data_IF_021205060980
#
_entry.id   IF_021205060980
#
_cell.length_a   1.000
_cell.length_b   1.000
_cell.length_c   1.000
_cell.angle_alpha   90.00
_cell.angle_beta   90.00
_cell.angle_gamma   90.00
#
_symmetry.space_group_name_H-M   'P 1'
#
loop_
_entity.id
_entity.type
_entity.pdbx_description
1 polymer ?
#
# COMPACT_ATOMS: atom_id res chain seq x y z
N UNK A 1 49.87 12.16 -9.50
CA UNK A 1 49.01 13.08 -7.86
C UNK A 1 47.68 14.30 -8.42
N UNK A 2 46.56 13.29 -7.99
CA UNK A 2 45.89 13.07 -8.44
C UNK A 2 44.93 14.85 -8.09
N UNK A 3 43.87 15.11 -8.79
CA UNK A 3 43.12 16.61 -8.39
C UNK A 3 41.80 16.13 -8.70
N UNK A 4 41.14 15.67 -8.19
CA UNK A 4 39.34 15.62 -8.26
C UNK A 4 38.78 16.64 -8.63
N UNK A 5 37.97 17.11 -9.21
CA UNK A 5 36.65 17.83 -9.25
C UNK A 5 35.74 17.81 -10.23
N UNK A 6 34.89 18.02 -10.32
CA UNK A 6 33.66 18.03 -10.01
C UNK A 6 31.97 17.47 -10.60
N UNK A 7 31.68 16.53 -9.85
CA UNK A 7 29.99 15.85 -10.53
C UNK A 7 29.64 17.03 -11.08
N UNK A 8 28.95 17.03 -12.56
CA UNK A 8 27.96 17.16 -13.27
C UNK A 8 26.84 17.54 -12.48
N UNK A 9 26.23 18.47 -12.21
CA UNK A 9 24.61 18.72 -11.68
C UNK A 9 23.22 17.86 -12.68
N UNK A 10 23.13 17.03 -11.86
CA UNK A 10 21.58 16.66 -12.43
C UNK A 10 20.46 17.92 -12.73
N UNK A 11 19.88 17.25 -14.11
CA UNK A 11 19.49 18.26 -14.85
C UNK A 11 18.07 17.90 -13.95
N UNK A 12 17.05 19.49 -13.82
CA UNK A 12 16.20 19.90 -12.50
C UNK A 12 15.11 19.38 -13.28
N UNK A 13 14.68 18.51 -12.49
CA UNK A 13 12.97 18.10 -12.68
C UNK A 13 11.62 19.03 -12.61
N UNK A 14 11.89 19.70 -13.87
CA UNK A 14 10.95 20.75 -14.30
C UNK A 14 9.23 19.57 -15.16
N UNK A 15 8.32 20.11 -14.13
CA UNK A 15 6.90 20.04 -14.75
C UNK A 15 6.75 18.92 -15.66
N UNK A 16 6.32 17.83 -15.37
CA UNK A 16 5.18 17.07 -15.85
C UNK A 16 3.74 17.21 -15.05
N UNK A 17 2.90 17.03 -16.29
CA UNK A 17 1.60 17.07 -16.18
C UNK A 17 1.25 16.13 -15.15
N UNK A 18 0.07 16.31 -14.08
CA UNK A 18 -0.27 15.70 -13.20
C UNK A 18 -1.08 14.54 -13.42
N UNK A 19 -0.88 13.55 -14.19
CA UNK A 19 -1.55 12.44 -14.86
C UNK A 19 -2.45 11.78 -13.90
N UNK A 20 -3.92 11.88 -14.42
CA UNK A 20 -5.48 11.99 -14.02
C UNK A 20 -4.93 10.27 -12.83
N UNK A 21 -4.78 10.21 -12.10
CA UNK A 21 -4.49 9.10 -11.16
C UNK A 21 -5.87 8.07 -11.22
N UNK A 22 -5.90 7.02 -11.95
CA UNK A 22 -6.62 6.46 -12.25
C UNK A 22 -6.94 5.37 -11.17
N UNK A 23 -7.67 5.42 -10.24
CA UNK A 23 -7.55 4.46 -9.09
C UNK A 23 -8.71 3.56 -9.58
N UNK A 24 -8.98 2.28 -9.58
CA UNK A 24 -10.09 1.50 -9.28
C UNK A 24 -10.78 2.15 -8.36
N UNK A 25 -12.51 2.51 -8.91
CA UNK A 25 -12.87 3.36 -7.72
C UNK A 25 -12.92 2.43 -6.19
N UNK A 26 -12.14 3.07 -5.48
CA UNK A 26 -12.18 2.04 -3.88
C UNK A 26 -13.48 2.07 -3.67
N UNK A 27 -14.09 0.84 -3.46
CA UNK A 27 -15.38 0.27 -2.93
C UNK A 27 -15.13 -0.15 -2.02
N UNK A 28 -14.58 0.43 -0.82
CA UNK A 28 -14.24 0.25 0.36
C UNK A 28 -16.13 -0.32 0.71
N UNK A 29 -16.63 -1.46 0.85
CA UNK A 29 -17.78 -1.76 1.00
C UNK A 29 -18.18 -0.91 2.79
N UNK A 30 -19.01 -0.27 2.71
CA UNK A 30 -19.38 0.48 3.89
C UNK A 30 -19.98 -0.25 5.22
N UNK A 31 -20.31 -1.76 4.62
CA UNK A 31 -19.91 -2.61 6.10
C UNK A 31 -18.39 -2.35 7.39
N UNK A 32 -17.68 -1.85 6.89
CA UNK A 32 -16.25 -2.02 8.09
C UNK A 32 -16.13 -0.27 8.08
N UNK A 33 -16.90 0.49 8.92
CA UNK A 33 -16.87 1.67 9.83
C UNK A 33 -15.54 1.39 10.97
N UNK A 34 -14.59 2.25 11.06
CA UNK A 34 -13.80 2.38 11.85
C UNK A 34 -13.91 1.69 13.04
N UNK A 35 -14.90 1.48 14.03
CA UNK A 35 -15.45 0.94 14.72
C UNK A 35 -15.27 -0.78 14.25
N UNK A 36 -15.64 -1.25 13.31
CA UNK A 36 -15.79 -2.84 12.96
C UNK A 36 -14.65 -3.32 12.54
N UNK A 37 -13.43 -2.08 12.05
CA UNK A 37 -11.75 -2.32 12.04
C UNK A 37 -11.36 -2.23 13.27
N UNK A 38 -11.77 -1.66 14.74
CA UNK A 38 -11.30 -1.19 15.91
C UNK A 38 -11.89 -2.62 16.65
N UNK A 39 -13.10 -3.21 15.89
CA UNK A 39 -13.80 -4.71 17.36
C UNK A 39 -13.10 -6.25 16.32
N UNK A 40 -12.35 -6.25 15.37
CA UNK A 40 -11.84 -7.37 14.80
C UNK A 40 -10.24 -6.94 14.58
N UNK A 41 -9.70 -6.03 14.88
CA UNK A 41 -8.42 -5.56 15.20
C UNK A 41 -8.03 -4.38 16.39
N UNK A 42 -8.20 -5.26 17.39
CA UNK A 42 -7.41 -4.93 18.88
C UNK A 42 -5.68 -4.19 18.34
N UNK A 43 -5.30 -3.22 18.93
CA UNK A 43 -4.67 -2.22 18.59
C UNK A 43 -3.61 -1.49 17.12
N UNK A 44 -4.96 -1.02 16.98
CA UNK A 44 -4.15 0.38 15.50
C UNK A 44 -3.54 1.39 16.76
N UNK A 45 -2.59 1.18 15.97
CA UNK A 45 -1.82 1.93 16.57
C UNK A 45 -2.23 3.60 16.85
N UNK A 46 -2.31 3.99 17.99
CA UNK A 46 -2.46 5.49 18.09
C UNK A 46 -1.33 6.20 18.82
N UNK A 47 -0.81 7.46 18.29
CA UNK A 47 -0.01 8.46 18.31
C UNK A 47 1.75 8.46 18.01
N UNK A 48 2.15 9.90 18.49
CA UNK A 48 4.08 9.41 18.34
C UNK A 48 4.02 9.33 19.97
N UNK A 49 5.73 8.87 20.32
CA UNK A 49 7.18 8.95 19.39
C UNK A 49 7.84 7.92 19.88
N UNK A 50 7.48 6.70 20.77
CA UNK A 50 8.21 5.90 20.83
C UNK A 50 7.57 4.14 20.67
N UNK A 51 6.79 4.39 19.34
CA UNK A 51 6.27 3.10 19.01
C UNK A 51 6.90 2.16 18.20
N UNK A 52 6.96 0.90 19.09
CA UNK A 52 7.08 -0.36 18.07
C UNK A 52 5.82 -1.22 18.70
N UNK A 53 5.34 -1.38 17.46
CA UNK A 53 4.22 -1.93 16.39
C UNK A 53 4.33 -3.44 16.44
N UNK A 54 4.21 -4.43 17.60
CA UNK A 54 4.57 -5.79 17.43
C UNK A 54 3.44 -6.50 18.37
N UNK A 55 2.24 -6.55 17.53
CA UNK A 55 1.21 -6.96 18.14
C UNK A 55 0.31 -8.01 17.32
N UNK A 56 0.59 -9.43 17.58
CA UNK A 56 -0.61 -10.34 18.04
C UNK A 56 -0.69 -10.54 19.51
N UNK A 57 -1.57 -10.57 19.76
CA UNK A 57 -2.05 -10.64 21.48
C UNK A 57 -3.68 -11.39 21.05
N UNK A 58 -3.69 -12.50 21.61
CA UNK A 58 -2.96 -13.07 23.10
C UNK A 58 -2.88 -14.54 23.07
N UNK A 59 -1.70 -14.89 23.47
CA UNK A 59 -1.64 -16.21 24.43
C UNK A 59 -0.50 -17.27 23.86
N UNK A 60 1.07 -17.02 24.72
CA UNK A 60 1.93 -17.81 25.01
C UNK A 60 3.04 -17.97 23.76
N UNK A 61 3.93 -17.23 24.02
CA UNK A 61 5.43 -18.11 24.01
C UNK A 61 5.90 -18.06 23.09
N UNK A 62 6.77 -17.40 22.27
CA UNK A 62 7.27 -17.71 21.16
C UNK A 62 8.17 -16.68 20.02
N UNK A 63 8.85 -16.03 19.86
CA UNK A 63 9.70 -15.15 18.86
C UNK A 63 9.25 -15.18 18.17
N UNK A 64 8.79 -14.86 17.32
CA UNK A 64 8.20 -14.79 15.67
C UNK A 64 8.57 -13.30 14.89
N UNK A 65 9.08 -13.11 14.62
CA UNK A 65 9.12 -11.66 13.36
C UNK A 65 8.37 -11.88 12.46
N UNK A 66 7.04 -11.35 12.81
CA UNK A 66 6.10 -10.70 11.50
C UNK A 66 6.61 -9.53 10.78
N UNK A 67 6.48 -9.00 9.33
CA UNK A 67 7.17 -8.26 8.34
C UNK A 67 7.50 -7.47 9.02
N UNK A 68 8.64 -6.82 8.66
CA UNK A 68 8.82 -5.53 8.64
C UNK A 68 8.22 -4.85 8.34
N UNK A 69 7.50 -4.04 9.15
CA UNK A 69 6.58 -2.63 8.81
C UNK A 69 6.88 -2.07 7.74
N UNK A 70 5.93 -1.80 6.32
CA UNK A 70 6.25 -1.05 5.14
C UNK A 70 7.48 -0.90 5.29
N UNK A 71 8.57 -1.02 4.85
CA UNK A 71 9.87 -0.73 4.84
C UNK A 71 9.31 0.69 4.37
N UNK A 72 10.02 1.44 4.30
CA UNK A 72 10.23 2.88 3.63
C UNK A 72 10.12 3.15 2.19
N UNK A 73 10.64 2.41 1.37
CA UNK A 73 10.88 1.54 0.03
C UNK A 73 9.19 1.89 -0.39
N UNK A 74 8.42 1.26 0.46
CA UNK A 74 7.24 0.54 -0.36
C UNK A 74 5.81 2.02 0.05
N UNK A 75 5.91 2.53 0.86
CA UNK A 75 5.65 3.70 1.40
C UNK A 75 5.86 4.79 0.28
N UNK A 76 7.43 5.31 -0.22
CA UNK A 76 7.21 5.61 -1.00
C UNK A 76 7.24 5.47 -2.65
N UNK A 77 7.02 3.91 -2.75
CA UNK A 77 6.37 3.23 -3.77
C UNK A 77 5.11 3.92 -4.41
N UNK A 78 4.04 3.55 -3.26
CA UNK A 78 3.02 4.02 -2.90
C UNK A 78 2.72 5.10 -3.65
N UNK A 79 3.52 5.98 -3.01
CA UNK A 79 3.23 7.91 -2.93
C UNK A 79 3.10 8.07 -4.33
N UNK A 80 4.32 7.37 -5.02
CA UNK A 80 4.50 7.51 -6.78
C UNK A 80 3.13 7.20 -7.33
N UNK A 81 2.27 6.77 -6.93
CA UNK A 81 1.19 6.82 -7.66
C UNK A 81 -0.18 7.21 -7.14
N UNK A 82 -0.42 7.51 -5.58
CA UNK A 82 -1.35 8.39 -4.96
C UNK A 82 -1.57 9.59 -5.06
N UNK A 83 -0.14 10.39 -5.44
CA UNK A 83 -0.27 12.04 -5.18
C UNK A 83 -0.56 12.68 -3.96
N UNK A 84 -0.39 13.50 -3.64
CA UNK A 84 -0.57 14.48 -2.25
C UNK A 84 -1.43 15.32 -2.08
N UNK A 85 -2.78 15.56 -1.99
CA UNK A 85 -4.17 16.69 -1.41
C UNK A 85 -3.87 16.74 -0.04
N UNK A 86 -3.56 17.85 0.83
CA UNK A 86 -3.34 18.54 1.98
C UNK A 86 -4.49 19.31 2.23
N UNK A 87 -5.45 19.03 1.02
CA UNK A 87 -6.78 19.30 1.95
C UNK A 87 -8.29 18.26 1.31
N UNK A 88 -8.83 18.37 2.60
CA UNK A 88 -10.12 16.94 1.99
C UNK A 88 -10.86 17.62 0.73
N UNK A 89 -10.81 16.48 -0.22
CA UNK A 89 -11.50 16.57 -1.63
C UNK A 89 -12.41 15.45 -1.83
N UNK A 90 -13.75 15.59 -2.51
CA UNK A 90 -14.24 14.68 -3.48
C UNK A 90 -13.38 13.70 -4.28
N UNK A 91 -13.43 12.47 -4.20
CA UNK A 91 -12.65 11.75 -5.52
C UNK A 91 -13.70 11.69 -6.75
N UNK A 92 -13.23 10.75 -7.79
CA UNK A 92 -14.18 11.20 -8.84
C UNK A 92 -15.43 10.25 -8.87
N UNK A 93 -15.46 9.38 -7.66
CA UNK A 93 -16.51 8.48 -7.17
C UNK A 93 -17.73 9.16 -6.06
N UNK A 94 -16.87 10.57 -5.88
CA UNK A 94 -17.78 11.41 -4.80
C UNK A 94 -17.07 11.04 -3.40
N UNK A 95 -16.52 10.02 -2.83
CA UNK A 95 -16.12 10.29 -1.84
C UNK A 95 -14.74 11.28 -1.21
N UNK A 96 -15.00 11.70 0.11
CA UNK A 96 -13.82 12.87 0.41
C UNK A 96 -12.43 11.88 0.68
N UNK A 97 -11.74 12.39 0.59
CA UNK A 97 -10.48 11.97 0.52
C UNK A 97 -9.13 12.72 0.93
N UNK A 98 -7.77 12.62 1.66
CA UNK A 98 -7.19 13.37 2.00
C UNK A 98 -5.89 12.52 1.79
N UNK A 99 -4.68 13.50 1.65
CA UNK A 99 -3.29 13.07 1.63
C UNK A 99 -2.94 12.24 0.73
N UNK A 100 -2.58 11.17 1.05
CA UNK A 100 -2.16 9.99 -0.47
C UNK A 100 -3.18 9.12 -0.86
N UNK A 101 -4.19 9.55 -0.42
CA UNK A 101 -5.76 8.82 -1.08
C UNK A 101 -6.54 8.31 0.49
N UNK A 102 -6.29 8.83 1.28
CA UNK A 102 -6.88 8.59 2.18
C UNK A 102 -8.74 8.69 2.05
N UNK A 103 -9.31 7.51 2.42
CA UNK A 103 -10.78 7.40 2.66
C UNK A 103 -11.63 7.76 4.00
N UNK A 104 -12.22 8.98 3.83
CA UNK A 104 -12.57 9.34 4.91
C UNK A 104 -13.95 9.03 5.05
N UNK A 105 -14.84 9.05 6.14
CA UNK A 105 -16.46 8.46 6.69
C UNK A 105 -16.80 9.71 5.99
N UNK A 106 -17.90 9.77 5.12
CA UNK A 106 -18.63 10.51 4.30
C UNK A 106 -19.49 11.66 5.44
N UNK A 107 -19.94 10.79 6.54
CA UNK A 107 -20.46 11.65 7.70
C UNK A 107 -20.08 12.93 8.12
N UNK A 108 -18.22 12.70 7.91
CA UNK A 108 -17.77 13.84 8.74
C UNK A 108 -16.51 14.46 8.28
N UNK A 109 -16.75 13.48 6.95
CA UNK A 109 -15.57 14.71 5.91
C UNK A 109 -14.17 14.21 6.46
N UNK A 110 -13.23 13.48 6.86
CA UNK A 110 -12.42 14.00 7.03
C UNK A 110 -12.23 14.42 8.38
N UNK A 111 -13.00 14.97 9.52
CA UNK A 111 -12.79 15.85 10.67
C UNK A 111 -12.54 14.37 11.35
N UNK A 112 -13.47 13.25 11.73
CA UNK A 112 -12.89 12.26 11.82
C UNK A 112 -10.75 12.24 12.76
N UNK A 113 -10.06 12.45 11.57
CA UNK A 113 -8.65 12.78 11.82
C UNK A 113 -8.34 13.66 12.86
N UNK A 114 -9.26 15.06 13.53
CA UNK A 114 -8.84 15.31 14.35
C UNK A 114 -8.14 16.60 14.17
N UNK A 115 -7.19 16.48 12.87
CA UNK A 115 -6.38 17.72 12.50
C UNK A 115 -7.00 19.02 12.14
N UNK A 116 -5.96 20.06 11.67
CA UNK A 116 -6.16 21.06 11.04
C UNK A 116 -5.72 21.05 9.25
N UNK A 117 -6.54 21.30 8.52
CA UNK A 117 -6.06 21.35 7.45
C UNK A 117 -5.87 22.74 6.85
N UNK A 118 -4.77 22.91 5.34
CA UNK A 118 -4.27 21.67 4.87
C UNK A 118 -3.09 21.09 5.93
N UNK A 119 -3.02 19.42 5.83
CA UNK A 119 -1.92 18.78 6.48
C UNK A 119 -0.77 19.03 5.54
N UNK A 120 0.02 18.70 6.62
CA UNK A 120 1.55 18.40 5.92
C UNK A 120 2.13 17.37 5.20
N UNK A 121 2.92 17.54 4.30
CA UNK A 121 3.02 15.97 3.71
C UNK A 121 3.95 15.33 4.65
N UNK A 122 4.74 15.37 5.36
CA UNK A 122 4.48 14.17 6.46
C UNK A 122 3.52 13.86 7.46
N UNK A 123 2.41 14.81 7.49
CA UNK A 123 1.40 14.10 8.23
C UNK A 123 0.69 13.25 6.72
N UNK A 124 0.82 13.59 5.90
CA UNK A 124 0.30 12.43 4.57
C UNK A 124 0.82 11.13 4.64
N UNK A 125 2.12 11.30 5.22
CA UNK A 125 2.98 9.68 4.98
C UNK A 125 2.82 9.37 6.31
N UNK A 126 2.41 9.73 7.45
CA UNK A 126 2.18 8.87 8.23
C UNK A 126 0.78 8.62 8.38
N UNK A 127 -0.15 9.20 7.59
CA UNK A 127 -1.02 8.26 7.46
C UNK A 127 -1.43 7.44 6.33
N UNK A 128 -1.03 7.24 4.97
CA UNK A 128 -0.19 6.47 4.31
C UNK A 128 0.35 5.17 5.21
N UNK A 129 0.94 5.29 6.11
CA UNK A 129 2.15 4.74 6.73
C UNK A 129 0.42 3.35 7.67
N UNK A 130 -0.15 4.39 7.99
CA UNK A 130 -1.13 4.15 9.11
C UNK A 130 -2.35 2.77 8.17
N UNK A 131 -2.71 3.63 6.82
CA UNK A 131 -3.52 3.08 6.16
C UNK A 131 -2.81 1.97 5.72
N UNK A 132 -1.61 1.64 5.04
CA UNK A 132 -1.24 0.46 4.62
C UNK A 132 -1.14 -0.78 5.33
N UNK A 133 -0.89 -0.22 6.64
CA UNK A 133 -1.19 -1.48 8.13
C UNK A 133 -2.02 -2.54 7.52
N UNK A 134 -3.56 -1.78 7.09
CA UNK A 134 -4.36 -2.76 7.01
C UNK A 134 -3.75 -4.34 5.79
N UNK A 135 -3.68 -3.68 4.46
CA UNK A 135 -3.11 -3.78 3.15
C UNK A 135 -1.99 -5.09 4.07
N UNK A 136 -0.73 -5.04 4.47
CA UNK A 136 -0.02 -5.74 4.50
C UNK A 136 -0.96 -6.65 5.97
N UNK A 137 -1.45 -6.76 6.70
CA UNK A 137 -2.46 -7.75 7.43
C UNK A 137 -2.94 -8.80 6.93
N UNK A 138 -3.81 -7.76 5.49
CA UNK A 138 -5.05 -9.10 4.83
C UNK A 138 -3.71 -9.84 3.65
N UNK A 139 -2.72 -9.18 3.41
CA UNK A 139 -2.32 -10.15 2.17
C UNK A 139 -1.31 -11.38 3.22
N UNK A 140 -0.84 -10.68 4.18
CA UNK A 140 -0.27 -11.72 5.32
C UNK A 140 -1.13 -12.95 5.94
N UNK A 141 -2.71 -12.93 5.45
CA UNK A 141 -3.39 -13.75 6.20
C UNK A 141 -3.85 -14.47 4.98
N UNK A 142 -3.64 -13.70 3.75
CA UNK A 142 -4.05 -14.37 2.43
C UNK A 142 -3.12 -15.37 1.86
N UNK A 143 -1.78 -14.84 1.81
CA UNK A 143 -0.60 -15.74 1.17
C UNK A 143 -0.09 -16.73 2.32
N UNK A 144 -0.35 -17.48 2.29
CA UNK A 144 0.29 -19.31 2.87
C UNK A 144 1.07 -19.43 2.55
N UNK A 145 0.88 -20.04 0.98
CA UNK A 145 1.37 -21.08 0.33
C UNK A 145 2.92 -21.29 0.01
N UNK A 146 3.49 -20.06 -0.01
CA UNK A 146 5.05 -19.76 -0.87
C UNK A 146 5.61 -18.83 0.69
N UNK A 147 7.13 -18.62 -0.02
CA UNK A 147 7.32 -18.01 0.71
C UNK A 147 7.94 -16.31 0.09
N UNK A 148 7.68 -15.18 0.32
CA UNK A 148 8.04 -13.97 -0.08
C UNK A 148 9.19 -13.11 0.53
N UNK A 149 10.14 -12.59 -0.30
CA UNK A 149 10.69 -11.67 0.37
C UNK A 149 10.03 -10.53 0.74
N UNK A 150 10.89 -9.29 0.71
CA UNK A 150 10.12 -7.96 0.85
C UNK A 150 9.55 -7.40 0.30
N UNK A 151 10.42 -7.38 -1.19
CA UNK A 151 9.86 -6.72 -1.96
C UNK A 151 8.66 -7.48 -2.93
N UNK A 152 8.75 -8.36 -2.91
CA UNK A 152 7.31 -9.17 -3.40
C UNK A 152 6.36 -9.24 -2.18
N UNK A 153 6.65 -9.09 -0.70
CA UNK A 153 5.29 -8.96 -0.09
C UNK A 153 5.05 -7.62 -0.46
N UNK A 154 5.91 -6.13 -0.52
CA UNK A 154 5.63 -5.05 -0.57
C UNK A 154 4.92 -4.87 -2.04
N UNK A 155 5.20 -5.58 -3.06
CA UNK A 155 4.85 -5.12 -4.58
C UNK A 155 2.99 -5.56 -3.95
N UNK A 156 2.89 -6.74 -3.57
CA UNK A 156 1.39 -7.47 -3.08
C UNK A 156 0.41 -6.42 -2.23
N UNK A 157 1.72 -5.80 -1.17
CA UNK A 157 0.78 -4.78 -0.26
C UNK A 157 0.45 -3.52 -0.93
N UNK A 158 1.29 -3.49 -1.90
CA UNK A 158 0.91 -1.91 -2.79
C UNK A 158 -0.69 -2.27 -4.09
N UNK A 159 -0.19 -3.27 -4.33
CA UNK A 159 -1.44 -4.03 -4.79
C UNK A 159 -2.61 -4.15 -4.35
N UNK A 160 -2.60 -4.54 -3.23
CA UNK A 160 -3.91 -4.79 -2.44
C UNK A 160 -4.44 -3.06 -2.06
N UNK A 161 -3.35 -2.76 -1.84
CA UNK A 161 -3.75 -1.11 -1.18
C UNK A 161 -4.51 -0.43 -2.45
N UNK A 162 -4.39 -0.70 -3.84
CA UNK A 162 -4.96 -0.04 -4.66
C UNK A 162 -6.46 -1.16 -4.93
N UNK A 163 -6.58 -2.18 -5.04
CA UNK A 163 -7.49 -2.90 -5.33
C UNK A 163 -8.31 -3.46 -4.28
N UNK A 164 -7.81 -3.20 -2.74
CA UNK A 164 -8.72 -3.63 -1.80
C UNK A 164 -8.36 -5.06 -1.66
N UNK A 165 -8.54 -5.47 0.08
CA UNK A 165 -8.29 -6.97 0.38
C UNK A 165 -9.27 -7.91 -0.08
N UNK A 166 -10.53 -7.44 -0.60
CA UNK A 166 -11.79 -8.15 -1.14
C UNK A 166 -11.18 -9.20 -2.07
N UNK A 167 -10.69 -8.45 -3.09
CA UNK A 167 -10.40 -8.40 -4.42
C UNK A 167 -9.25 -9.35 -4.69
N UNK A 168 -8.26 -8.88 -3.38
CA UNK A 168 -6.97 -9.52 -3.16
C UNK A 168 -7.04 -11.15 -2.97
N UNK A 169 -8.02 -11.35 -2.07
CA UNK A 169 -8.58 -12.42 -1.76
C UNK A 169 -9.24 -13.32 -2.56
N UNK A 170 -10.33 -12.98 -3.82
CA UNK A 170 -10.37 -14.06 -4.57
C UNK A 170 -9.95 -13.65 -6.05
N UNK A 171 -8.78 -13.25 -5.57
CA UNK A 171 -7.91 -13.53 -6.82
C UNK A 171 -7.53 -14.54 -7.55
N UNK A 172 -6.89 -15.16 -8.74
CA UNK A 172 -6.34 -15.94 -9.52
C UNK A 172 -5.00 -16.13 -8.93
N UNK A 173 -4.62 -14.28 -8.95
CA UNK A 173 -2.87 -14.46 -8.00
C UNK A 173 -2.90 -15.17 -6.50
N UNK A 174 -3.41 -14.85 -5.89
CA UNK A 174 -3.36 -15.44 -4.41
C UNK A 174 -3.94 -17.13 -4.52
N UNK A 175 -5.00 -17.66 -5.15
CA UNK A 175 -4.99 -18.50 -5.54
C UNK A 175 -3.93 -19.50 -6.02
N UNK A 176 -3.39 -19.17 -6.78
CA UNK A 176 -1.58 -19.81 -7.53
C UNK A 176 -0.72 -19.28 -6.37
N UNK A 177 -0.69 -18.54 -5.51
CA UNK A 177 0.56 -18.57 -4.45
C UNK A 177 0.19 -19.68 -3.64
N UNK A 178 -0.91 -19.36 -3.24
CA UNK A 178 -1.72 -20.70 -2.51
C UNK A 178 -1.16 -22.13 -2.64
N UNK A 179 -1.64 -22.26 -4.19
CA UNK A 179 -1.10 -23.74 -4.77
C UNK A 179 0.25 -24.05 -4.61
N UNK A 180 1.45 -23.40 -4.03
CA UNK A 180 2.64 -23.35 -4.19
C UNK A 180 3.32 -23.25 -5.32
N UNK A 181 2.62 -22.57 -5.96
CA UNK A 181 3.38 -22.39 -7.74
C UNK A 181 4.42 -21.46 -7.53
N UNK A 182 5.79 -20.90 -8.78
CA UNK A 182 6.46 -20.07 -8.48
C UNK A 182 5.81 -18.91 -8.59
N UNK A 183 6.20 -17.50 -7.50
CA UNK A 183 5.86 -16.67 -7.12
C UNK A 183 6.28 -15.69 -8.19
N UNK A 184 7.09 -15.76 -8.77
CA UNK A 184 7.74 -14.67 -10.03
C UNK A 184 6.96 -14.97 -11.02
N UNK A 185 6.91 -16.04 -11.64
CA UNK A 185 6.02 -16.64 -12.43
C UNK A 185 4.68 -15.73 -12.22
N UNK A 186 3.75 -16.54 -11.16
CA UNK A 186 2.36 -16.06 -11.05
C UNK A 186 2.64 -14.02 -10.94
N UNK A 187 3.27 -13.26 -9.92
CA UNK A 187 3.33 -12.27 -9.96
C UNK A 187 3.00 -11.60 -11.62
N UNK A 188 4.02 -11.97 -12.56
CA UNK A 188 4.23 -11.87 -13.59
C UNK A 188 3.03 -12.14 -14.86
N UNK A 189 2.81 -12.97 -14.21
CA UNK A 189 1.11 -13.36 -15.18
C UNK A 189 0.04 -12.91 -14.59
N UNK A 190 -0.50 -12.68 -13.47
CA UNK A 190 -1.41 -12.27 -12.98
C UNK A 190 -1.72 -10.86 -12.17
N UNK A 191 -0.57 -9.78 -12.30
CA UNK A 191 -0.88 -8.73 -11.99
C UNK A 191 -1.42 -7.82 -13.10
N UNK A 192 -0.49 -7.89 -13.89
CA UNK A 192 -1.18 -7.09 -15.95
C UNK A 192 -2.44 -7.19 -15.75
N UNK A 193 -3.16 -8.06 -15.56
CA UNK A 193 -4.50 -8.39 -15.97
C UNK A 193 -5.40 -7.64 -14.59
N UNK A 194 -4.53 -6.92 -13.73
CA UNK A 194 -5.63 -5.50 -12.82
C UNK A 194 -5.33 -4.18 -13.18
N UNK A 195 -5.61 -3.94 -14.38
CA UNK A 195 -5.42 -2.96 -15.26
C UNK A 195 -6.75 -2.34 -15.72
N UNK A 196 -7.90 -2.89 -15.29
CA UNK A 196 -9.12 -2.22 -15.66
C UNK A 196 -9.69 -1.42 -14.85
N UNK A 197 -10.80 -0.42 -15.61
CA UNK A 197 -11.67 0.46 -14.47
C UNK A 197 -12.45 0.40 -15.45
N UNK A 198 -14.13 0.51 -14.81
CA UNK A 198 -15.21 0.54 -15.49
C UNK A 198 -15.11 -0.60 -17.10
N UNK A 199 -14.51 -1.51 -16.44
CA UNK A 199 -14.30 -2.72 -17.74
C UNK A 199 -13.13 -1.78 -18.78
N UNK A 200 -12.57 -1.17 -18.67
CA UNK A 200 -11.45 -0.30 -19.95
C UNK A 200 -10.34 -0.81 -19.09
N UNK A 201 -9.53 -0.57 -19.92
CA UNK A 201 -8.14 -1.04 -19.37
C UNK A 201 -7.85 0.51 -19.92
N UNK A 202 -6.77 1.27 -17.88
CA UNK A 202 -6.47 2.63 -17.88
C UNK A 202 -4.65 2.11 -18.18
N UNK A 203 -4.00 3.34 -18.65
CA UNK A 203 -2.66 3.54 -18.86
C UNK A 203 -2.09 3.19 -17.11
N UNK A 204 -2.72 4.63 -16.93
CA UNK A 204 -2.12 4.50 -15.35
C UNK A 204 -1.93 2.97 -14.30
N UNK A 205 -3.22 2.11 -14.60
CA UNK A 205 -3.27 1.14 -13.89
C UNK A 205 -2.01 0.35 -14.46
N UNK A 206 -2.03 -0.31 -16.16
CA UNK A 206 -0.88 -1.03 -17.06
C UNK A 206 0.37 -0.70 -16.19
N UNK A 207 0.89 0.95 -16.29
CA UNK A 207 1.93 1.38 -15.79
C UNK A 207 2.40 0.84 -14.38
N UNK A 208 1.55 1.27 -13.28
CA UNK A 208 1.46 0.39 -11.76
C UNK A 208 1.59 -1.37 -12.06
N UNK A 209 1.07 -1.74 -12.49
CA UNK A 209 1.15 -3.13 -12.33
C UNK A 209 2.12 -3.60 -12.69
N UNK A 210 2.79 -3.06 -13.66
CA UNK A 210 4.37 -3.01 -14.26
C UNK A 210 5.76 -2.92 -13.72
N UNK A 211 5.29 -1.54 -12.64
CA UNK A 211 6.24 -0.76 -11.91
C UNK A 211 6.27 -2.24 -10.53
N UNK A 212 4.99 -3.04 -10.33
CA UNK A 212 4.66 -3.39 -8.72
C UNK A 212 5.35 -5.19 -9.64
N UNK A 213 4.93 -5.35 -11.13
CA UNK A 213 5.86 -6.86 -11.17
C UNK A 213 7.50 -6.32 -11.53
N UNK A 214 8.25 -5.67 -11.25
CA UNK A 214 9.26 -4.93 -10.95
C UNK A 214 9.64 -5.33 -9.69
N UNK A 215 9.24 -4.72 -9.29
CA UNK A 215 9.21 -4.53 -7.58
C UNK A 215 9.37 -6.04 -6.99
N UNK A 216 8.43 -6.66 -7.57
CA UNK A 216 8.21 -7.95 -6.82
C UNK A 216 9.52 -8.96 -7.95
N UNK A 217 9.80 -8.95 -8.78
CA UNK A 217 11.28 -9.81 -9.28
C UNK A 217 12.43 -8.81 -8.79
N UNK A 218 12.75 -7.93 -7.92
CA UNK A 218 13.93 -7.47 -7.87
C UNK A 218 14.11 -8.53 -6.14
N UNK A 219 15.13 -8.90 -6.53
CA UNK A 219 15.63 -9.33 -5.60
C UNK A 219 15.88 -9.36 -4.52
N UNK A 220 15.80 -9.79 -2.55
CA UNK A 220 16.58 -8.98 -1.92
C UNK A 220 16.43 -9.96 -0.54
N UNK A 221 17.55 -9.78 -0.09
CA UNK A 221 18.15 -11.09 1.35
C UNK A 221 17.00 -10.84 2.26
N UNK A 222 16.76 -9.86 2.36
CA UNK A 222 15.14 -9.50 3.89
C UNK A 222 13.98 -10.53 3.36
N UNK A 223 13.98 -11.50 4.26
CA UNK A 223 12.40 -12.13 3.75
C UNK A 223 11.14 -11.58 4.70
N UNK A 224 10.12 -11.88 4.15
CA UNK A 224 8.80 -11.18 4.53
C UNK A 224 7.68 -12.35 5.25
N UNK A 225 7.52 -13.31 4.67
CA UNK A 225 6.28 -14.76 4.23
C UNK A 225 7.62 -16.03 4.37
N UNK A 226 6.66 -17.09 4.92
CA UNK A 226 5.80 -16.86 6.30
C UNK A 226 6.38 -16.69 7.61
N UNK A 227 5.88 -15.50 8.17
CA UNK A 227 6.10 -15.41 9.75
C UNK A 227 6.06 -17.05 10.08
#
# INVERSE_FOLDING_TARGET
MDKMAPASPHPNAAGLPQQAHAQVHRTFNAAHTAAALEAVYTGLCSGPSDIQCCIRSSGGGGGGNCPPSAQDNIIDFIKSFEGFRGSPYQDVAGFWTVGYGHLCSQSTRCQELGCSYPISEAQGEQLLARDVRQFEVCIGQQVGGVRLNANQYGALVSWAFNVGCGNTASSTLVKRLNAGENPNTVAAEELPKWNKAGGQTVPGLTRRRAEEVQLFQTATSTGALPC
#
